data_IF_263382256991
#
_entry.id   IF_263382256991
#
_cell.length_a   1.000
_cell.length_b   1.000
_cell.length_c   1.000
_cell.angle_alpha   90.00
_cell.angle_beta   90.00
_cell.angle_gamma   90.00
#
_symmetry.space_group_name_H-M   'P 1'
#
loop_
_entity.id
_entity.type
_entity.pdbx_description
1 polymer ?
#
# COMPACT_ATOMS: atom_id res chain seq x y z
N UNK A 1 -16.94 -16.01 14.81
CA UNK A 1 -17.18 -14.75 15.09
C UNK A 1 -16.17 -14.17 13.29
N UNK A 2 -16.64 -13.34 12.75
CA UNK A 2 -16.40 -12.97 11.88
C UNK A 2 -15.15 -12.09 12.12
N UNK A 3 -13.95 -11.95 11.61
CA UNK A 3 -12.74 -11.33 11.68
C UNK A 3 -13.03 -9.91 11.82
N UNK A 4 -12.62 -9.20 12.71
CA UNK A 4 -12.99 -7.47 12.15
C UNK A 4 -11.37 -6.83 11.70
N UNK A 5 -11.75 -6.67 10.68
CA UNK A 5 -10.63 -5.64 9.85
C UNK A 5 -10.96 -4.03 9.73
N UNK A 6 -9.33 -3.54 10.35
CA UNK A 6 -9.76 -2.42 10.29
C UNK A 6 -8.71 -1.84 8.92
N UNK A 7 -9.57 -1.01 8.09
CA UNK A 7 -8.63 -0.08 7.13
C UNK A 7 -8.11 1.42 7.70
N UNK A 8 -6.59 0.87 7.32
CA UNK A 8 -6.13 2.67 7.41
C UNK A 8 -4.86 2.71 6.29
N UNK A 9 -5.20 4.25 5.88
CA UNK A 9 -4.41 4.22 5.20
C UNK A 9 -3.39 6.17 5.30
N UNK A 10 -2.37 5.98 5.31
CA UNK A 10 -1.41 7.49 5.05
C UNK A 10 -1.83 8.19 4.27
N UNK A 11 -2.20 9.66 5.09
CA UNK A 11 -2.37 10.85 3.83
C UNK A 11 -1.14 11.82 4.89
N UNK A 12 -1.04 12.37 3.57
CA UNK A 12 0.21 13.88 3.80
C UNK A 12 -0.60 14.60 2.26
N UNK A 13 0.51 16.04 2.95
CA UNK A 13 -0.15 17.22 1.83
C UNK A 13 0.44 16.82 0.42
N UNK A 14 1.50 15.95 -0.30
CA UNK A 14 1.93 15.59 -1.20
C UNK A 14 0.70 14.44 -2.12
N UNK A 15 -0.65 14.00 -1.78
CA UNK A 15 -1.43 13.67 -1.97
C UNK A 15 -2.31 13.80 -2.54
N UNK A 16 -2.53 15.51 -2.18
CA UNK A 16 -3.83 15.87 -2.88
C UNK A 16 -4.03 15.86 -4.56
N UNK A 17 -3.00 15.56 -5.05
CA UNK A 17 -3.22 15.72 -6.90
C UNK A 17 -4.14 14.03 -6.77
N UNK A 18 -3.83 12.87 -6.07
CA UNK A 18 -4.47 11.80 -6.07
C UNK A 18 -5.50 11.27 -5.68
N UNK A 19 -5.42 12.07 -3.96
CA UNK A 19 -5.99 11.17 -2.79
C UNK A 19 -7.37 10.67 -3.07
N UNK A 20 -7.91 11.69 -3.62
CA UNK A 20 -9.60 11.53 -3.63
C UNK A 20 -10.25 10.38 -4.73
N UNK A 21 -9.62 10.52 -5.70
CA UNK A 21 -9.88 9.14 -6.85
C UNK A 21 -8.73 7.82 -6.60
N UNK A 22 -7.74 7.85 -5.77
CA UNK A 22 -7.65 6.90 -5.38
C UNK A 22 -8.10 5.82 -4.26
N UNK A 23 -8.83 6.56 -3.18
CA UNK A 23 -9.43 6.14 -2.29
C UNK A 23 -10.65 6.45 -2.44
N UNK A 24 -11.09 6.31 -2.97
CA UNK A 24 -12.70 5.91 -3.84
C UNK A 24 -12.44 4.64 -4.85
N UNK A 25 -11.68 4.48 -5.42
CA UNK A 25 -10.97 3.38 -6.22
C UNK A 25 -10.78 2.21 -4.58
N UNK A 26 -9.51 2.38 -4.54
CA UNK A 26 -9.89 1.55 -2.95
C UNK A 26 -10.70 0.65 -2.62
N UNK A 27 -11.64 1.37 -2.06
CA UNK A 27 -13.06 1.18 -1.56
C UNK A 27 -13.63 0.41 -2.51
N UNK A 28 -14.11 0.64 -3.81
CA UNK A 28 -14.28 -0.21 -5.07
C UNK A 28 -13.68 -1.41 -5.47
N UNK A 29 -12.77 -2.06 -5.44
CA UNK A 29 -11.87 -2.76 -5.74
C UNK A 29 -11.19 -3.61 -4.14
N UNK A 30 -11.32 -3.11 -2.90
CA UNK A 30 -11.23 -4.28 -2.06
C UNK A 30 -12.47 -4.36 -1.50
N UNK A 31 -13.81 -3.88 -1.54
CA UNK A 31 -14.86 -4.66 -1.42
C UNK A 31 -15.29 -5.15 -0.23
N UNK A 32 -14.71 -4.62 0.74
CA UNK A 32 -14.79 -5.69 1.90
C UNK A 32 -15.57 -4.80 3.17
N UNK A 33 -15.84 -5.43 4.19
CA UNK A 33 -16.38 -5.07 5.04
C UNK A 33 -15.88 -4.52 5.94
N UNK A 34 -15.04 -3.33 6.34
CA UNK A 34 -14.46 -2.73 7.54
C UNK A 34 -15.03 -2.65 9.09
N UNK A 35 -14.37 -3.13 9.92
CA UNK A 35 -15.26 -2.19 10.88
C UNK A 35 -14.66 -0.78 11.27
N UNK A 36 -13.43 -0.62 10.44
CA UNK A 36 -13.32 0.93 10.36
C UNK A 36 -12.35 1.28 9.18
N UNK A 37 -12.84 2.91 8.46
CA UNK A 37 -11.66 3.33 7.47
C UNK A 37 -10.89 4.46 7.60
N UNK A 38 -10.43 4.15 8.17
CA UNK A 38 -9.31 5.88 9.15
C UNK A 38 -7.83 6.45 8.42
N UNK A 39 -7.81 7.36 7.71
CA UNK A 39 -7.24 8.38 7.36
C UNK A 39 -6.33 9.01 8.37
N UNK A 40 -5.21 8.65 8.49
CA UNK A 40 -4.21 8.82 9.26
C UNK A 40 -3.60 10.30 8.31
N UNK A 41 -3.91 11.33 8.98
CA UNK A 41 -3.34 13.05 8.02
C UNK A 41 -1.87 13.29 8.85
N UNK A 42 -0.63 13.30 8.31
CA UNK A 42 0.20 14.08 8.12
C UNK A 42 0.26 15.57 7.79
N UNK A 43 -0.19 16.43 8.55
CA UNK A 43 -0.19 18.33 7.76
C UNK A 43 1.05 18.63 7.84
N UNK A 44 2.26 17.85 8.41
CA UNK A 44 3.63 18.16 8.33
C UNK A 44 4.19 18.38 7.25
N UNK A 45 5.49 19.25 6.85
CA UNK A 45 6.30 19.45 6.02
C UNK A 45 6.82 17.99 5.41
N UNK A 46 7.11 17.46 4.14
CA UNK A 46 7.39 16.39 3.70
C UNK A 46 9.45 17.08 3.76
N UNK A 47 9.88 16.05 3.83
CA UNK A 47 11.47 15.97 3.84
C UNK A 47 12.26 15.06 3.23
N UNK A 48 13.35 15.20 3.18
CA UNK A 48 14.52 13.88 2.34
C UNK A 48 13.82 14.08 0.99
N UNK A 49 13.44 12.72 -0.20
CA UNK A 49 13.11 12.59 -0.73
C UNK A 49 11.46 13.25 -1.25
N UNK A 50 10.99 13.06 -0.56
CA UNK A 50 9.35 13.63 -0.54
C UNK A 50 9.62 15.19 -0.52
N UNK A 51 10.81 16.00 -0.18
CA UNK A 51 10.05 17.37 -0.32
C UNK A 51 10.07 18.12 -1.71
N UNK A 52 10.73 17.44 -2.28
CA UNK A 52 10.77 17.54 -4.29
C UNK A 52 9.15 17.37 -5.02
N UNK A 53 8.22 16.72 -4.18
CA UNK A 53 6.92 16.16 -4.48
C UNK A 53 5.88 17.56 -5.36
N UNK A 54 5.09 17.34 -5.87
CA UNK A 54 3.96 18.34 -6.30
C UNK A 54 3.21 17.64 -4.32
N UNK A 55 3.80 19.08 -3.87
CA UNK A 55 2.33 19.47 -3.00
C UNK A 55 0.87 19.98 -2.92
N UNK A 56 0.07 19.52 -2.56
CA UNK A 56 -1.14 19.87 -1.94
C UNK A 56 -1.15 21.00 -1.14
N UNK A 57 -2.22 21.83 -0.64
CA UNK A 57 -1.99 22.64 0.60
C UNK A 57 -2.88 21.50 1.81
N UNK A 58 -2.66 22.30 3.15
CA UNK A 58 -3.22 21.64 3.89
C UNK A 58 -4.79 21.41 4.11
N UNK A 59 -5.22 23.01 3.41
CA UNK A 59 -6.66 23.32 3.34
C UNK A 59 -7.42 22.53 2.28
N UNK A 60 -6.38 21.90 1.16
CA UNK A 60 -6.72 21.32 0.04
C UNK A 60 -7.33 19.60 0.46
N UNK A 61 -5.89 19.16 1.18
CA UNK A 61 -6.12 17.72 1.72
C UNK A 61 -7.34 17.75 3.04
N UNK A 62 -7.54 18.68 3.88
CA UNK A 62 -8.64 18.77 4.79
C UNK A 62 -9.60 18.96 3.36
N UNK A 63 -10.25 19.57 2.58
CA UNK A 63 -11.67 19.96 2.25
C UNK A 63 -11.56 18.47 1.39
N UNK A 64 -10.35 17.51 0.73
CA UNK A 64 -10.85 16.26 0.39
C UNK A 64 -11.14 15.22 1.01
N UNK A 65 -10.82 15.21 2.45
CA UNK A 65 -10.92 14.20 3.44
C UNK A 65 -12.14 14.39 3.85
N UNK A 66 -12.83 16.11 4.45
CA UNK A 66 -14.03 16.19 4.62
C UNK A 66 -14.93 15.23 3.50
N UNK A 67 -14.90 15.54 2.04
CA UNK A 67 -15.50 15.00 1.17
C UNK A 67 -15.56 13.44 1.01
N UNK A 68 -14.85 12.90 1.68
CA UNK A 68 -14.52 11.33 1.69
C UNK A 68 -15.31 10.68 2.68
N UNK A 69 -15.36 12.18 3.85
CA UNK A 69 -16.10 11.61 5.39
C UNK A 69 -17.49 11.65 4.86
N UNK A 70 -18.12 12.59 4.58
CA UNK A 70 -19.38 13.03 3.66
C UNK A 70 -19.97 11.93 3.05
N UNK A 71 -19.00 10.95 2.22
CA UNK A 71 -19.66 10.25 0.83
C UNK A 71 -19.69 8.78 1.86
N UNK A 72 -19.42 8.97 3.32
CA UNK A 72 -19.06 7.50 3.94
C UNK A 72 -18.01 6.75 3.18
N UNK A 73 -16.77 7.27 2.51
CA UNK A 73 -15.49 6.62 1.89
C UNK A 73 -14.58 6.29 3.28
N UNK A 74 -14.36 6.77 3.78
CA UNK A 74 -13.85 6.80 5.26
C UNK A 74 -14.67 6.94 6.18
N UNK A 75 -14.49 6.33 7.82
CA UNK A 75 -15.14 6.64 8.73
C UNK A 75 -14.58 7.76 9.53
N UNK A 76 -13.02 8.09 9.48
CA UNK A 76 -12.74 8.56 10.38
C UNK A 76 -11.29 9.30 10.23
N UNK A 77 -11.16 10.29 10.21
CA UNK A 77 -9.66 10.84 10.07
C UNK A 77 -8.91 11.42 11.05
N UNK A 78 -7.77 10.78 11.27
CA UNK A 78 -6.80 11.13 12.56
C UNK A 78 -5.66 11.69 12.08
N UNK A 79 -5.32 13.33 12.92
CA UNK A 79 -4.33 13.93 12.42
C UNK A 79 -3.57 13.44 13.02
N UNK A 80 -2.16 12.95 12.73
CA UNK A 80 -0.57 12.82 13.45
C UNK A 80 -0.89 14.23 14.50
N UNK A 81 -0.66 13.37 16.34
CA UNK A 81 -0.49 14.64 16.67
C UNK A 81 1.76 14.26 17.03
N UNK A 82 2.20 15.53 16.37
CA UNK A 82 3.38 16.18 16.55
C UNK A 82 4.27 16.45 18.30
N UNK A 83 3.37 15.96 18.81
CA UNK A 83 3.93 16.43 20.40
C UNK A 83 4.46 15.53 20.90
N UNK A 84 5.86 15.37 22.10
CA UNK A 84 6.73 14.85 22.58
C UNK A 84 6.09 13.86 23.16
N UNK A 85 4.94 13.94 24.04
CA UNK A 85 4.84 13.30 25.21
C UNK A 85 4.04 11.92 23.94
N UNK A 86 3.01 11.75 23.02
CA UNK A 86 2.35 11.09 22.04
C UNK A 86 3.68 10.10 21.21
N UNK A 87 4.88 10.87 20.26
CA UNK A 87 6.04 10.34 20.30
C UNK A 87 6.70 9.26 21.06
N UNK A 88 6.56 9.35 22.23
CA UNK A 88 7.29 8.97 23.19
C UNK A 88 6.36 7.97 23.51
N UNK A 89 4.78 7.81 23.66
CA UNK A 89 4.33 6.67 23.82
C UNK A 89 4.32 5.55 22.80
N UNK A 90 4.45 6.18 21.48
CA UNK A 90 4.34 5.34 20.29
C UNK A 90 5.49 4.48 20.43
N UNK A 91 6.86 5.19 20.52
CA UNK A 91 7.86 4.64 20.20
C UNK A 91 8.63 3.80 21.45
N UNK A 92 7.93 3.69 22.64
CA UNK A 92 8.18 3.56 23.81
C UNK A 92 7.47 1.84 23.61
N UNK A 93 5.78 1.85 23.16
CA UNK A 93 5.23 0.88 22.45
C UNK A 93 5.63 -0.27 21.94
N UNK A 94 6.32 0.80 20.93
CA UNK A 94 6.54 -0.06 19.46
C UNK A 94 8.37 -0.42 19.51
N UNK A 95 8.97 0.28 19.67
CA UNK A 95 10.48 0.05 20.19
C UNK A 95 10.99 -0.44 21.41
N UNK A 96 10.52 -0.21 22.61
CA UNK A 96 10.67 -0.76 23.90
C UNK A 96 11.51 0.55 24.57
N UNK A 97 11.35 2.19 24.17
CA UNK A 97 12.34 3.23 24.79
C UNK A 97 13.40 3.21 23.78
N UNK A 98 13.85 2.35 22.85
CA UNK A 98 15.26 2.68 22.22
C UNK A 98 15.19 3.72 21.22
N UNK A 99 16.53 4.44 21.37
CA UNK A 99 16.30 5.70 20.28
C UNK A 99 15.86 5.08 19.19
N UNK A 100 14.66 5.77 18.51
CA UNK A 100 14.34 5.48 17.04
C UNK A 100 13.98 6.93 16.39
N UNK A 101 14.66 7.32 15.39
CA UNK A 101 14.07 8.11 14.61
C UNK A 101 12.61 8.01 14.29
N UNK A 102 12.33 9.60 14.28
CA UNK A 102 10.22 9.96 13.98
C UNK A 102 10.41 9.39 12.22
N UNK A 103 11.44 9.53 11.52
CA UNK A 103 11.65 9.08 9.71
C UNK A 103 13.42 8.45 9.62
N UNK A 104 12.83 7.68 8.58
CA UNK A 104 14.18 6.93 8.03
C UNK A 104 15.41 7.87 7.62
N UNK A 105 16.37 7.63 6.91
CA UNK A 105 17.43 8.30 6.55
C UNK A 105 16.96 8.50 4.94
N UNK A 106 15.63 8.06 4.69
CA UNK A 106 15.33 8.93 3.38
C UNK A 106 14.00 9.50 3.50
N UNK A 107 13.44 10.31 4.21
CA UNK A 107 12.90 10.49 5.22
C UNK A 107 11.72 10.37 5.05
N UNK A 108 11.06 8.43 4.72
CA UNK A 108 10.17 8.28 4.65
C UNK A 108 9.73 7.79 6.56
N UNK A 109 8.44 8.24 6.63
CA UNK A 109 7.83 8.41 8.19
C UNK A 109 7.88 6.91 9.05
N UNK A 110 8.33 7.07 9.89
CA UNK A 110 8.19 5.82 10.87
C UNK A 110 7.01 5.74 12.26
N UNK A 111 7.32 7.08 12.65
CA UNK A 111 5.95 7.05 13.61
C UNK A 111 4.69 7.58 13.13
N UNK A 112 4.89 8.22 11.78
CA UNK A 112 3.55 8.06 11.22
C UNK A 112 2.58 6.81 10.89
N UNK A 113 3.04 5.73 10.33
CA UNK A 113 3.17 4.53 10.29
C UNK A 113 2.56 3.77 11.56
N UNK A 114 3.11 3.94 12.69
CA UNK A 114 3.07 3.09 13.92
C UNK A 114 1.98 3.83 14.73
N UNK A 115 1.49 5.19 14.47
CA UNK A 115 0.49 5.87 15.09
C UNK A 115 -0.85 5.47 14.92
N UNK A 116 -0.55 5.03 13.20
CA UNK A 116 -2.11 4.95 12.65
C UNK A 116 -1.98 3.69 12.55
N UNK A 117 -1.53 2.08 12.75
CA UNK A 117 -1.45 1.21 13.31
C UNK A 117 -2.15 1.00 14.61
N UNK A 118 -1.42 2.06 15.49
CA UNK A 118 -2.05 2.02 17.05
C UNK A 118 -3.56 3.06 17.57
N UNK A 119 -3.61 3.52 16.64
CA UNK A 119 -5.21 4.55 16.31
C UNK A 119 -5.81 3.27 15.59
N UNK A 120 -5.95 2.30 15.52
CA UNK A 120 -7.00 1.02 14.95
C UNK A 120 -7.35 0.01 15.93
N UNK A 121 -8.36 -0.48 15.92
CA UNK A 121 -8.76 -1.48 17.37
C UNK A 121 -9.22 -2.93 16.39
N UNK A 122 -9.15 -3.19 15.10
CA UNK A 122 -9.72 -4.60 14.58
C UNK A 122 -8.43 -5.34 15.09
N UNK A 123 -9.22 -6.76 15.05
CA UNK A 123 -8.30 -8.05 15.01
C UNK A 123 -7.20 -8.32 14.26
N UNK A 124 -7.54 -7.83 13.17
CA UNK A 124 -6.18 -7.83 11.82
C UNK A 124 -6.46 -6.33 10.99
N UNK A 125 -5.20 -5.79 10.71
CA UNK A 125 -5.24 -4.62 10.42
C UNK A 125 -4.93 -4.78 8.86
N UNK A 126 -5.25 -3.97 8.12
CA UNK A 126 -5.25 -3.38 6.33
C UNK A 126 -4.51 -2.38 6.09
N UNK A 127 -3.43 -2.17 5.98
CA UNK A 127 -2.87 -0.48 5.77
C UNK A 127 -2.36 -0.61 4.56
N UNK A 128 -2.33 0.59 3.86
CA UNK A 128 -2.00 1.33 2.59
C UNK A 128 -1.65 2.68 2.85
N UNK A 129 -0.60 2.34 1.68
CA UNK A 129 -0.16 4.21 1.31
C UNK A 129 -1.46 4.70 0.04
N UNK A 130 -1.67 5.91 0.73
CA UNK A 130 -2.77 6.83 -0.58
C UNK A 130 -2.38 6.77 -1.70
N UNK A 131 -1.74 5.79 -2.63
CA UNK A 131 -1.21 5.70 -3.75
C UNK A 131 -1.27 4.57 -4.74
N UNK A 132 -1.99 3.82 -3.60
CA UNK A 132 -2.21 2.04 -4.38
C UNK A 132 -3.19 2.08 -5.08
N UNK A 133 -2.93 1.24 -6.40
CA UNK A 133 -4.06 0.82 -6.88
C UNK A 133 -4.13 -0.64 -6.95
N UNK A 134 -5.22 -1.33 -7.10
CA UNK A 134 -5.69 -3.01 -6.83
C UNK A 134 -6.52 -3.29 -7.56
N UNK A 135 -6.44 -4.28 -8.33
CA UNK A 135 -7.18 -4.96 -8.83
C UNK A 135 -7.77 -6.21 -7.92
N UNK A 136 -9.12 -6.39 -8.70
CA UNK A 136 -9.51 -7.45 -8.43
C UNK A 136 -10.26 -8.42 -9.20
N UNK A 137 -10.29 -9.62 -9.72
CA UNK A 137 -11.05 -10.30 -10.55
C UNK A 137 -12.10 -11.06 -9.32
N UNK A 138 -13.35 -10.56 -10.26
CA UNK A 138 -14.93 -11.21 -9.49
C UNK A 138 -15.65 -10.08 -8.46
N UNK A 139 -16.18 -10.65 -7.64
CA UNK A 139 -16.57 -10.31 -6.74
C UNK A 139 -15.78 -10.22 -5.08
N UNK A 140 -15.35 -11.27 -4.81
CA UNK A 140 -14.82 -11.16 -3.62
C UNK A 140 -13.71 -11.05 -3.17
N UNK A 141 -13.19 -9.91 -2.21
CA UNK A 141 -11.71 -9.32 -1.36
C UNK A 141 -11.21 -10.39 -1.74
N UNK A 142 -9.89 -10.28 -1.91
CA UNK A 142 -8.56 -11.28 -1.94
C UNK A 142 -8.43 -10.99 0.15
N UNK A 143 -8.74 -9.50 0.43
CA UNK A 143 -9.14 -9.89 2.17
C UNK A 143 -9.07 -11.66 2.83
N UNK A 144 -10.66 -11.67 2.29
CA UNK A 144 -11.08 -12.56 2.42
C UNK A 144 -10.42 -14.27 2.82
N UNK A 145 -9.51 -13.81 1.51
CA UNK A 145 -8.60 -15.15 1.18
C UNK A 145 -7.46 -14.83 2.40
N UNK A 146 -6.89 -13.88 2.44
CA UNK A 146 -6.00 -13.03 3.18
C UNK A 146 -6.29 -13.85 4.41
N UNK A 147 -7.55 -13.38 4.95
CA UNK A 147 -7.64 -13.65 6.58
C UNK A 147 -7.89 -15.29 6.98
N UNK A 148 -8.30 -16.15 5.97
CA UNK A 148 -7.74 -17.43 6.13
C UNK A 148 -6.35 -17.97 5.56
N UNK A 149 -6.21 -17.72 5.35
CA UNK A 149 -4.41 -17.65 5.32
C UNK A 149 -3.89 -17.82 6.68
N UNK A 150 -4.41 -16.57 7.25
CA UNK A 150 -3.15 -16.20 8.22
C UNK A 150 -4.41 -16.92 9.56
N UNK A 151 -5.29 -17.40 9.33
CA UNK A 151 -5.88 -18.11 10.60
C UNK A 151 -5.67 -20.04 10.44
N UNK A 152 -5.35 -20.16 9.45
CA UNK A 152 -4.46 -21.73 8.93
C UNK A 152 -3.41 -21.42 9.16
N UNK A 153 -2.14 -20.68 8.82
CA UNK A 153 -1.26 -21.16 8.80
C UNK A 153 -0.51 -19.73 10.20
N UNK A 154 -0.42 -20.54 11.15
CA UNK A 154 0.06 -19.84 12.81
C UNK A 154 1.70 -19.16 12.14
N UNK A 155 2.40 -19.37 11.76
CA UNK A 155 3.84 -18.58 11.19
C UNK A 155 3.49 -17.22 10.04
N UNK A 156 2.10 -17.45 10.03
CA UNK A 156 1.74 -16.05 8.62
C UNK A 156 1.81 -14.62 9.44
N UNK A 157 2.76 -13.39 9.61
CA UNK A 157 1.86 -12.38 9.84
C UNK A 157 1.13 -11.81 9.35
N UNK A 158 2.03 -11.47 8.32
CA UNK A 158 1.73 -10.80 6.75
C UNK A 158 0.66 -11.65 5.51
N UNK A 159 -0.06 -11.03 5.18
CA UNK A 159 -0.41 -11.80 3.83
C UNK A 159 -0.59 -10.47 2.82
N UNK A 160 -0.59 -10.31 1.54
CA UNK A 160 -0.58 -9.57 0.55
C UNK A 160 -1.31 -10.12 -0.74
N UNK A 161 -1.64 -9.49 -1.75
CA UNK A 161 -2.12 -9.70 -3.01
C UNK A 161 -0.75 -9.50 -3.61
N UNK A 162 -0.76 -10.17 -4.72
CA UNK A 162 0.36 -10.45 -6.09
C UNK A 162 0.69 -9.05 -6.09
N UNK A 163 2.64 -8.50 -5.81
CA UNK A 163 2.74 -7.58 -6.32
C UNK A 163 2.53 -7.29 -7.68
N UNK A 164 1.93 -6.11 -8.30
CA UNK A 164 2.14 -5.74 -9.74
C UNK A 164 0.98 -7.14 -10.79
N UNK A 165 0.74 -6.62 -12.30
CA UNK A 165 0.29 -7.62 -13.06
C UNK A 165 1.31 -8.17 -13.66
N UNK A 166 1.29 -9.25 -14.56
CA UNK A 166 2.26 -9.88 -15.35
C UNK A 166 2.71 -9.02 -15.71
N UNK A 167 4.06 -9.23 -16.13
CA UNK A 167 5.15 -8.30 -17.24
C UNK A 167 6.08 -9.54 -17.84
N UNK A 168 6.60 -8.98 -18.88
CA UNK A 168 7.63 -9.57 -19.95
C UNK A 168 8.81 -10.04 -19.52
N UNK A 169 9.41 -11.26 -18.96
CA UNK A 169 10.80 -11.34 -18.18
C UNK A 169 11.88 -11.46 -19.17
N UNK A 170 11.46 -11.68 -20.49
CA UNK A 170 12.57 -11.94 -21.76
C UNK A 170 12.46 -11.30 -22.73
N UNK A 171 13.09 -11.58 -23.55
CA UNK A 171 12.89 -11.30 -24.83
C UNK A 171 12.08 -11.78 -25.49
N UNK A 172 11.89 -13.24 -25.50
CA UNK A 172 10.79 -13.53 -26.16
C UNK A 172 9.70 -13.34 -25.62
N UNK A 173 9.63 -13.17 -24.29
CA UNK A 173 7.78 -12.81 -23.79
C UNK A 173 7.27 -11.55 -24.59
N UNK A 174 8.96 -10.73 -24.45
CA UNK A 174 8.30 -9.12 -24.99
C UNK A 174 7.91 -9.26 -26.12
N UNK A 175 8.46 -10.37 -27.23
CA UNK A 175 8.12 -10.51 -28.66
C UNK A 175 6.22 -11.30 -28.83
N UNK A 176 6.71 -12.17 -28.34
CA UNK A 176 5.00 -12.94 -28.42
C UNK A 176 3.76 -12.22 -27.76
N UNK A 177 4.36 -11.56 -26.55
CA UNK A 177 3.24 -10.37 -25.87
C UNK A 177 2.94 -11.75 -24.30
N UNK A 178 3.26 -12.96 -24.35
CA UNK A 178 2.96 -13.55 -23.62
C UNK A 178 3.95 -14.17 -22.44
N UNK A 179 3.37 -14.51 -21.30
CA UNK A 179 3.52 -15.27 -19.86
C UNK A 179 4.03 -16.29 -20.49
N UNK A 180 5.80 -17.21 -19.85
CA UNK A 180 6.05 -18.19 -20.26
C UNK A 180 6.07 -19.20 -18.40
N UNK A 181 5.80 -17.75 -17.96
CA UNK A 181 5.59 -18.33 -16.26
C UNK A 181 4.51 -19.48 -16.05
N UNK A 182 5.07 -20.72 -15.59
CA UNK A 182 3.87 -21.88 -15.37
C UNK A 182 2.79 -21.54 -14.35
N UNK A 183 1.98 -21.98 -14.57
CA UNK A 183 1.05 -21.70 -13.33
C UNK A 183 1.63 -22.11 -11.86
N UNK A 184 1.02 -21.32 -11.01
CA UNK A 184 1.53 -21.58 -9.72
C UNK A 184 0.78 -22.90 -8.92
N UNK A 185 1.61 -23.46 -8.49
CA UNK A 185 1.13 -24.84 -7.97
C UNK A 185 0.74 -24.77 -6.44
N UNK A 186 1.11 -23.10 -5.70
CA UNK A 186 0.16 -22.88 -4.68
C UNK A 186 -0.84 -21.20 -4.78
N UNK A 187 -1.78 -21.20 -4.34
CA UNK A 187 -1.74 -19.62 -4.02
C UNK A 187 -0.94 -18.64 -3.49
N UNK A 188 -0.15 -19.37 -2.67
CA UNK A 188 0.45 -18.51 -2.01
C UNK A 188 2.24 -19.08 -1.86
N UNK A 189 2.71 -17.83 -2.13
CA UNK A 189 4.22 -18.09 -1.55
C UNK A 189 5.18 -17.07 -0.38
N UNK A 190 5.94 -17.27 0.24
CA UNK A 190 7.17 -16.65 1.39
C UNK A 190 7.59 -15.64 0.68
N UNK A 191 7.52 -14.63 1.08
CA UNK A 191 8.57 -13.40 1.16
C UNK A 191 8.71 -12.72 2.01
N UNK A 192 10.54 -12.92 2.16
CA UNK A 192 11.34 -12.32 3.12
C UNK A 192 11.59 -10.82 3.10
N UNK A 193 10.73 -10.11 2.72
CA UNK A 193 10.54 -8.64 2.79
C UNK A 193 9.34 -8.35 2.99
N UNK A 194 8.75 -7.34 3.87
CA UNK A 194 7.20 -6.71 4.29
C UNK A 194 7.71 -5.35 4.28
N UNK A 195 6.76 -4.75 2.91
CA UNK A 195 6.79 -3.67 2.68
C UNK A 195 5.70 -2.88 3.65
N UNK A 196 5.93 -1.75 3.74
CA UNK A 196 4.60 -0.66 3.84
C UNK A 196 3.67 0.00 3.55
N UNK A 197 3.82 -0.39 2.25
CA UNK A 197 3.01 0.21 1.23
C UNK A 197 1.83 -0.39 1.29
N UNK A 198 1.57 -1.65 1.31
CA UNK A 198 0.22 -2.56 1.92
C UNK A 198 0.17 -3.53 2.72
N UNK A 199 -0.04 -4.10 3.49
CA UNK A 199 -0.07 -4.80 4.34
C UNK A 199 -1.55 -5.45 4.86
N UNK A 200 -1.82 -6.63 4.86
CA UNK A 200 -3.11 -7.42 5.76
C UNK A 200 -2.33 -8.07 6.95
N UNK A 201 -2.39 -7.70 8.38
CA UNK A 201 -1.35 -8.31 9.13
C UNK A 201 -2.03 -8.89 10.09
N UNK A 202 -1.75 -9.92 11.07
CA UNK A 202 -2.42 -10.04 12.25
C UNK A 202 -1.91 -9.44 13.67
N UNK A 203 -2.84 -8.83 14.61
CA UNK A 203 -2.54 -7.64 15.32
C UNK A 203 -2.37 -8.32 16.64
N UNK A 204 -2.17 -9.14 17.03
CA UNK A 204 -2.10 -10.10 18.02
C UNK A 204 -0.78 -10.69 18.15
N UNK A 205 -0.47 -11.42 16.76
CA UNK A 205 1.21 -11.63 16.27
C UNK A 205 2.09 -10.48 16.17
N UNK A 206 1.43 -9.99 15.47
CA UNK A 206 2.11 -8.46 15.63
C UNK A 206 2.62 -7.99 17.23
N UNK A 207 1.79 -7.62 17.98
CA UNK A 207 2.56 -7.44 18.96
C UNK A 207 3.10 -8.40 19.92
N UNK A 208 2.91 -10.26 19.95
CA UNK A 208 3.83 -11.12 19.92
C UNK A 208 5.32 -10.51 19.63
N UNK A 209 5.72 -10.06 18.42
CA UNK A 209 6.59 -9.36 17.89
C UNK A 209 7.43 -8.16 18.45
N UNK A 210 6.76 -7.58 19.52
CA UNK A 210 7.34 -6.10 20.03
C UNK A 210 8.10 -6.63 21.53
N UNK A 211 9.04 -5.78 21.65
CA UNK A 211 9.35 -4.14 20.51
C UNK A 211 10.39 -4.88 19.44
N UNK A 212 9.99 -4.44 18.54
CA UNK A 212 10.50 -3.93 16.99
C UNK A 212 12.07 -3.94 17.36
N UNK A 213 12.89 -4.61 16.71
CA UNK A 213 14.23 -4.59 16.30
C UNK A 213 14.74 -3.89 14.91
N UNK A 214 15.65 -2.83 14.98
CA UNK A 214 16.25 -2.43 13.96
C UNK A 214 17.38 -2.77 13.52
N UNK A 215 17.83 -3.63 12.25
CA UNK A 215 19.15 -3.85 11.83
C UNK A 215 20.31 -3.15 12.00
N UNK A 216 19.76 -2.05 11.21
CA UNK A 216 20.89 -0.79 11.25
C UNK A 216 19.55 0.50 12.00
N UNK A 217 20.51 1.25 12.39
CA UNK A 217 19.83 2.86 13.33
C UNK A 217 19.21 3.45 11.78
N UNK A 218 17.93 3.96 11.75
CA UNK A 218 17.57 4.85 11.50
C UNK A 218 16.72 4.53 9.73
N UNK A 219 16.84 3.16 9.57
CA UNK A 219 16.39 2.61 8.82
C UNK A 219 15.05 2.48 8.68
N UNK A 220 14.02 2.08 7.55
CA UNK A 220 13.04 2.28 7.13
C UNK A 220 12.21 1.35 8.02
N UNK A 221 10.76 1.39 8.47
CA UNK A 221 10.21 0.65 9.22
C UNK A 221 10.06 -0.78 8.68
N UNK A 222 9.57 -0.84 7.24
CA UNK A 222 9.75 -2.24 6.91
C UNK A 222 10.74 -2.94 6.75
N UNK A 223 12.36 -2.44 7.09
CA UNK A 223 12.77 -3.69 7.71
C UNK A 223 13.05 -3.87 8.71
N UNK A 224 12.82 -2.62 9.91
CA UNK A 224 12.37 -3.38 11.16
C UNK A 224 11.30 -4.55 11.60
N UNK A 225 10.32 -4.28 10.46
CA UNK A 225 9.29 -5.66 10.43
C UNK A 225 9.72 -7.08 9.95
N UNK A 226 10.67 -6.43 8.70
CA UNK A 226 10.80 -7.85 8.11
C UNK A 226 12.42 -8.41 8.52
N UNK A 227 13.24 -7.52 9.80
CA UNK A 227 13.97 -8.51 10.58
C UNK A 227 13.55 -9.03 11.90
N UNK A 228 12.50 -8.16 12.54
CA UNK A 228 12.00 -8.60 14.05
C UNK A 228 11.41 -9.45 13.30
N UNK A 229 10.41 -9.98 12.44
CA UNK A 229 9.60 -10.97 11.84
C UNK A 229 10.36 -12.34 11.67
N UNK A 230 10.84 -11.75 10.74
CA UNK A 230 12.28 -13.43 10.28
C UNK A 230 13.17 -13.55 11.40
N UNK A 231 12.92 -12.78 12.67
CA UNK A 231 14.30 -13.25 13.89
C UNK A 231 12.78 -14.06 15.32
N UNK A 232 11.68 -13.47 14.55
CA UNK A 232 10.72 -14.37 15.46
C UNK A 232 10.02 -15.50 15.02
N UNK A 233 10.55 -16.00 14.05
CA UNK A 233 10.23 -17.29 13.15
C UNK A 233 8.34 -16.76 12.45
N UNK A 234 8.19 -15.56 12.29
CA UNK A 234 7.25 -14.98 11.62
C UNK A 234 7.37 -14.90 9.84
N UNK A 235 6.49 -15.06 8.90
CA UNK A 235 6.52 -14.65 7.48
C UNK A 235 5.61 -13.86 7.06
N UNK A 236 6.15 -13.35 6.11
CA UNK A 236 5.20 -12.69 5.00
C UNK A 236 4.73 -13.55 3.75
N UNK A 237 3.43 -13.66 3.66
CA UNK A 237 3.53 -14.56 2.16
C UNK A 237 2.36 -13.35 1.48
N UNK A 238 2.72 -13.83 0.31
CA UNK A 238 2.15 -13.13 -1.09
C UNK A 238 1.42 -13.78 -1.81
N UNK A 239 0.10 -13.63 -2.36
CA UNK A 239 -0.59 -14.35 -3.31
C UNK A 239 0.06 -14.62 -4.85
N UNK A 240 -0.21 -15.60 -5.42
CA UNK A 240 0.18 -16.42 -6.82
C UNK A 240 -0.82 -15.94 -7.64
N UNK A 241 -0.63 -15.95 -8.97
CA UNK A 241 -1.70 -16.29 -10.36
C UNK A 241 -2.27 -14.94 -10.57
N UNK A 242 -2.29 -13.63 -10.10
CA UNK A 242 -2.40 -12.52 -10.33
C UNK A 242 -4.02 -12.45 -10.68
N UNK A 243 -5.01 -12.84 -9.85
CA UNK A 243 -6.38 -12.79 -9.85
C UNK A 243 -6.59 -11.46 -8.57
N UNK A 244 -5.65 -10.81 -7.66
CA UNK A 244 -6.00 -10.01 -7.29
C UNK A 244 -4.09 -9.51 -7.06
N UNK A 245 -3.60 -8.21 -7.58
CA UNK A 245 -3.04 -7.47 -7.49
C UNK A 245 -3.08 -6.20 -7.35
N UNK A 246 -1.40 -5.56 -6.74
CA UNK A 246 -1.65 -3.91 -6.30
C UNK A 246 -0.33 -3.77 -6.95
N UNK A 247 -0.62 -2.45 -7.64
CA UNK A 247 0.60 -1.89 -8.65
C UNK A 247 0.70 -0.10 -7.29
N UNK A 248 2.02 0.33 -7.29
CA UNK A 248 1.93 1.96 -7.16
C UNK A 248 2.78 2.86 -8.38
N UNK A 249 2.28 3.92 -8.37
CA UNK A 249 3.16 4.64 -8.92
C UNK A 249 4.56 4.65 -8.68
N UNK A 250 5.18 4.53 -9.75
CA UNK A 250 7.12 4.60 -9.65
C UNK A 250 7.02 6.49 -9.15
N UNK A 251 6.44 7.39 -9.68
CA UNK A 251 6.69 8.61 -9.42
C UNK A 251 5.19 9.34 -9.36
N UNK A 252 5.06 10.24 -8.48
CA UNK A 252 3.98 11.00 -8.98
C UNK A 252 4.05 12.53 -9.73
N UNK A 253 4.16 12.03 -10.91
CA UNK A 253 4.66 13.24 -11.68
C UNK A 253 3.30 13.46 -12.67
N UNK A 254 3.41 15.04 -13.77
CA UNK A 254 2.28 15.44 -14.47
C UNK A 254 1.42 14.48 -14.82
N UNK A 255 2.58 13.34 -15.71
CA UNK A 255 1.72 12.13 -16.13
C UNK A 255 0.46 11.26 -15.39
N UNK A 256 1.12 10.75 -14.27
CA UNK A 256 0.65 9.88 -12.96
C UNK A 256 -0.85 10.67 -12.89
N UNK A 257 -0.68 12.12 -12.90
CA UNK A 257 -1.65 12.91 -12.26
C UNK A 257 -2.91 13.43 -13.38
N UNK A 258 -2.16 13.48 -14.56
CA UNK A 258 -3.34 14.03 -15.63
C UNK A 258 -3.89 12.61 -16.16
N UNK A 259 -3.38 11.46 -15.97
CA UNK A 259 -3.98 10.60 -16.70
C UNK A 259 -4.65 9.59 -15.49
N UNK A 260 -4.65 9.98 -14.20
CA UNK A 260 -5.08 9.05 -13.14
C UNK A 260 -6.49 8.17 -13.36
N UNK A 261 -7.47 8.79 -13.22
CA UNK A 261 -8.55 8.38 -14.16
C UNK A 261 -8.20 7.19 -15.13
N UNK A 262 -7.82 7.41 -16.26
CA UNK A 262 -7.87 6.38 -17.05
C UNK A 262 -6.99 5.25 -16.69
N UNK A 263 -5.57 5.80 -15.68
CA UNK A 263 -5.29 4.35 -14.61
C UNK A 263 -5.62 3.78 -13.87
N UNK A 264 -6.77 4.56 -13.25
CA UNK A 264 -7.22 3.92 -12.31
C UNK A 264 -8.25 2.95 -12.89
N UNK A 265 -9.15 3.58 -14.21
CA UNK A 265 -9.73 2.52 -15.11
C UNK A 265 -9.09 1.51 -15.27
N UNK A 266 -8.04 1.47 -16.07
CA UNK A 266 -7.36 -0.12 -17.00
C UNK A 266 -6.62 -0.91 -15.49
N UNK A 267 -6.16 -0.55 -14.14
CA UNK A 267 -6.06 -1.25 -12.60
C UNK A 267 -7.49 -2.35 -12.53
N UNK A 268 -8.70 -1.38 -12.61
CA UNK A 268 -10.53 -1.76 -11.96
C UNK A 268 -10.56 -2.90 -13.42
N UNK A 269 -10.19 -2.89 -14.60
CA UNK A 269 -10.07 -4.10 -15.60
C UNK A 269 -9.43 -4.55 -15.97
N UNK A 270 -8.23 -4.91 -14.78
CA UNK A 270 -7.10 -5.97 -15.68
C UNK A 270 -6.44 -5.52 -16.41
N UNK A 271 -6.94 -4.34 -17.07
CA UNK A 271 -5.91 -4.17 -18.37
C UNK A 271 -4.52 -3.25 -17.79
N UNK A 272 -3.16 -3.33 -18.33
CA UNK A 272 -2.17 -3.27 -17.50
C UNK A 272 -1.30 -3.66 -19.33
N UNK A 273 0.18 -2.49 -19.40
CA UNK A 273 1.11 -2.88 -20.20
C UNK A 273 2.03 -3.84 -19.88
N UNK A 274 1.92 -5.37 -20.32
CA UNK A 274 2.57 -6.38 -20.47
C UNK A 274 3.92 -6.06 -20.61
N UNK A 275 4.04 -5.75 -21.65
CA UNK A 275 5.42 -4.70 -22.41
C UNK A 275 5.82 -3.43 -21.74
N UNK A 276 6.59 -3.77 -20.14
CA UNK A 276 6.69 -2.02 -19.97
C UNK A 276 8.05 -1.81 -19.43
N UNK A 277 8.56 -1.24 -18.51
CA UNK A 277 10.02 -0.84 -18.76
C UNK A 277 9.69 -1.08 -16.45
N UNK A 278 10.70 -1.37 -15.66
CA UNK A 278 10.59 -1.65 -14.58
C UNK A 278 10.23 -2.37 -13.71
N UNK A 279 9.90 -2.34 -12.20
CA UNK A 279 9.60 -3.57 -11.74
C UNK A 279 7.75 -3.94 -11.61
N UNK A 280 8.36 -5.27 -11.69
CA UNK A 280 6.22 -5.74 -11.63
C UNK A 280 5.32 -4.88 -11.24
N UNK A 281 5.65 -4.41 -9.67
CA UNK A 281 4.79 -3.62 -8.89
C UNK A 281 4.76 -2.03 -9.29
N UNK A 282 5.68 -1.50 -10.30
CA UNK A 282 6.19 -0.09 -10.58
C UNK A 282 5.06 0.25 -11.75
N UNK A 283 4.08 1.28 -11.42
CA UNK A 283 3.30 1.90 -12.38
C UNK A 283 4.32 3.33 -12.80
N UNK A 284 4.94 2.55 -13.81
CA UNK A 284 5.98 3.81 -14.66
C UNK A 284 5.06 4.72 -15.18
N UNK A 285 5.20 5.73 -15.49
CA UNK A 285 4.56 7.59 -15.82
C UNK A 285 5.76 8.30 -16.84
N UNK A 286 6.31 8.54 -16.05
CA UNK A 286 7.40 9.45 -16.21
C UNK A 286 8.39 9.63 -17.66
N UNK A 287 8.17 10.71 -18.21
CA UNK A 287 8.37 11.02 -19.79
C UNK A 287 7.53 10.14 -20.59
N UNK A 288 8.62 9.04 -21.69
CA UNK A 288 8.04 8.78 -22.56
C UNK A 288 7.21 7.52 -22.00
N UNK A 289 7.38 6.92 -21.20
CA UNK A 289 6.90 5.45 -19.94
C UNK A 289 5.47 5.24 -19.76
N UNK A 290 4.77 6.87 -19.78
CA UNK A 290 3.28 7.12 -19.50
C UNK A 290 2.86 6.45 -21.31
N UNK A 291 3.54 6.15 -22.52
CA UNK A 291 2.88 5.66 -23.73
C UNK A 291 2.97 4.32 -23.60
N UNK A 292 3.80 3.44 -22.85
CA UNK A 292 3.62 2.17 -22.62
C UNK A 292 1.75 2.05 -22.13
N UNK A 293 1.62 2.69 -21.30
CA UNK A 293 -0.11 2.69 -20.77
C UNK A 293 -1.08 3.33 -21.71
N UNK A 294 -1.00 4.64 -22.45
CA UNK A 294 -1.65 4.82 -23.17
C UNK A 294 -1.86 4.19 -24.60
N UNK A 295 -0.60 3.55 -24.68
CA UNK A 295 -0.87 2.26 -26.33
C UNK A 295 -2.03 1.14 -25.62
N UNK A 296 -2.03 0.81 -24.69
CA UNK A 296 -3.12 -0.41 -23.86
C UNK A 296 -4.16 0.42 -24.14
N UNK A 297 -4.31 1.72 -23.49
CA UNK A 297 -5.85 2.54 -22.91
C UNK A 297 -6.40 3.07 -24.18
N UNK A 298 -5.63 2.64 -25.35
CA UNK A 298 -6.36 3.61 -26.50
C UNK A 298 -6.90 2.63 -27.28
N UNK A 299 -6.42 1.04 -27.21
CA UNK A 299 -7.06 -0.43 -27.78
C UNK A 299 -8.46 -0.23 -27.14
N UNK A 300 -9.03 0.04 -25.83
CA UNK A 300 -10.07 0.37 -25.23
C UNK A 300 -11.03 1.83 -25.30
N UNK A 301 -10.64 2.86 -26.34
CA UNK A 301 -11.30 4.12 -26.52
C UNK A 301 -11.03 5.23 -25.16
N UNK A 302 -9.93 4.69 -24.58
CA UNK A 302 -9.32 5.72 -23.53
C UNK A 302 -8.14 6.53 -23.53
N UNK A 303 -7.19 7.09 -23.09
CA UNK A 303 -6.34 7.74 -23.17
C UNK A 303 -6.24 8.33 -24.20
N UNK A 304 -7.02 9.37 -24.71
CA UNK A 304 -7.35 10.52 -25.51
C UNK A 304 -6.77 11.62 -24.63
N UNK A 305 -5.81 12.88 -24.49
CA UNK A 305 -5.79 13.99 -24.27
C UNK A 305 -5.60 14.65 -25.43
#
# INVERSE_FOLDING_TARGET
MNAAVSFTVNVCNSDAPYLEQTLRHMMRQLNFPFVERVATYDPGRQEGKYAERIQGTQSEVERILERLLADGVIDRVDVVPWTEDEQQRILQKYFGGRQVDLKDFSGAPIYQYLYAMDACRGDYLFHVDSDMLFYRAGERSWLYDGLDLLKRESRVIVATPQGGPPQARNWLERLTGHSFEPRPTSDWHHADFVSTRYFLMDVARFHACLPLEQAKPGEPLENSFSYTFARKGYARWSMNGYTHWAIHPWRHDANYVRHLDDLIWAVENGIYPFKRTGFQWDMRTEGEHIEEWLAVLRKHGRGRS
#
